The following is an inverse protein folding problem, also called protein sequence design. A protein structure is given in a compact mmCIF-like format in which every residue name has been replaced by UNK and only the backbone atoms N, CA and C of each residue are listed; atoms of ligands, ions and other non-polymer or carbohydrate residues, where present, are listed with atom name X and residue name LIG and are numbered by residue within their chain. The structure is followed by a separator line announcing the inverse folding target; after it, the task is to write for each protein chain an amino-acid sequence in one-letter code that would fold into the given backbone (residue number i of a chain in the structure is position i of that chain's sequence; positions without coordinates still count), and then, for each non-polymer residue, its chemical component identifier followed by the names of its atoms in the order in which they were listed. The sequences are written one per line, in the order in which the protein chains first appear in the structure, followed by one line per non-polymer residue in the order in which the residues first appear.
data_IF_836397468939
#
_entry.id   IF_836397468939
#
_cell.length_a   1.000
_cell.length_b   1.000
_cell.length_c   1.000
_cell.angle_alpha   90.00
_cell.angle_beta   90.00
_cell.angle_gamma   90.00
#
_symmetry.space_group_name_H-M   'P 1'
#
loop_
_entity.id
_entity.type
_entity.pdbx_description
1 polymer ?
#
# COMPACT_ATOMS: atom_id res chain seq x y z
N UNK A 1 10.32 -14.51 9.42
CA UNK A 1 9.41 -13.75 7.93
C UNK A 1 9.26 -12.50 8.61
N UNK A 2 10.03 -11.37 7.75
CA UNK A 2 9.37 -10.08 7.89
C UNK A 2 7.62 -9.90 7.51
N UNK A 3 7.37 -9.40 8.72
CA UNK A 3 5.74 -9.00 8.11
C UNK A 3 5.70 -8.03 7.20
N UNK A 4 4.80 -8.08 6.62
CA UNK A 4 4.47 -7.36 5.35
C UNK A 4 3.95 -5.92 5.77
N UNK A 5 5.20 -4.84 5.52
CA UNK A 5 5.31 -3.26 6.42
C UNK A 5 6.05 -3.50 7.03
N UNK A 6 6.74 -4.16 7.66
CA UNK A 6 8.11 -3.58 8.65
C UNK A 6 8.84 -3.08 8.44
N UNK A 7 9.06 -3.04 7.06
CA UNK A 7 10.37 -2.31 6.24
C UNK A 7 9.84 -0.22 6.39
N UNK A 8 8.35 -0.68 6.48
CA UNK A 8 7.86 1.38 7.00
C UNK A 8 8.39 1.92 8.09
N UNK A 9 8.53 0.93 9.21
CA UNK A 9 8.80 1.48 10.69
C UNK A 9 10.69 1.70 10.49
N UNK A 10 11.12 0.95 10.05
CA UNK A 10 12.90 0.78 10.15
C UNK A 10 13.40 2.64 9.75
N UNK A 11 14.49 2.72 10.43
CA UNK A 11 14.99 4.20 10.23
C UNK A 11 15.09 4.72 8.93
N UNK A 12 14.85 6.10 8.97
CA UNK A 12 15.13 6.59 7.73
C UNK A 12 16.74 6.33 7.13
N UNK A 13 17.06 5.90 6.07
CA UNK A 13 18.30 6.61 5.97
C UNK A 13 18.46 7.78 4.72
N UNK A 14 19.62 8.12 4.64
CA UNK A 14 19.78 9.51 3.87
C UNK A 14 18.56 9.72 2.38
N UNK A 15 18.27 8.56 2.09
CA UNK A 15 17.40 8.45 0.79
C UNK A 15 16.08 8.84 1.16
N UNK A 16 15.22 8.60 2.28
CA UNK A 16 14.25 9.25 2.11
C UNK A 16 14.36 10.81 2.45
N UNK A 17 15.06 11.47 2.91
CA UNK A 17 14.86 13.12 2.79
C UNK A 17 14.69 13.29 1.58
N UNK A 18 15.81 12.97 0.88
CA UNK A 18 15.62 13.50 -0.55
C UNK A 18 14.62 12.74 -1.79
N UNK A 19 14.14 11.88 -1.41
CA UNK A 19 12.73 11.42 -1.60
C UNK A 19 11.79 12.61 -2.02
N UNK A 20 11.45 13.29 -0.73
CA UNK A 20 10.19 14.45 -0.27
C UNK A 20 10.95 15.40 -1.18
N UNK A 21 12.37 15.88 -1.06
CA UNK A 21 12.68 17.55 -1.59
C UNK A 21 12.68 16.79 -3.13
N UNK A 22 13.08 15.79 -4.02
CA UNK A 22 12.75 15.17 -4.96
C UNK A 22 11.05 15.75 -5.95
N UNK A 23 10.05 15.21 -4.98
CA UNK A 23 8.73 15.44 -5.16
C UNK A 23 8.48 16.90 -5.07
N UNK A 24 9.26 17.79 -4.16
CA UNK A 24 8.38 19.54 -4.38
C UNK A 24 9.72 19.91 -5.36
N UNK A 25 10.45 19.85 -5.95
CA UNK A 25 11.59 20.05 -6.68
C UNK A 25 10.71 19.66 -8.37
N UNK A 26 10.52 18.64 -8.38
CA UNK A 26 9.85 17.91 -9.37
C UNK A 26 8.73 18.54 -9.63
N UNK A 27 8.10 19.63 -9.08
CA UNK A 27 6.75 20.55 -9.36
C UNK A 27 7.03 21.94 -10.16
N UNK A 28 8.75 21.61 -9.97
CA UNK A 28 9.06 23.16 -10.97
C UNK A 28 10.82 22.59 -11.89
N UNK A 29 10.48 21.47 -12.04
CA UNK A 29 11.80 20.72 -13.11
C UNK A 29 11.20 19.25 -13.51
N UNK A 30 10.56 19.26 -14.86
CA UNK A 30 9.67 18.19 -15.80
C UNK A 30 10.84 16.97 -15.88
N UNK A 31 11.78 17.26 -16.02
CA UNK A 31 12.50 16.47 -16.51
C UNK A 31 12.47 15.56 -15.37
N UNK A 32 13.00 16.01 -13.64
CA UNK A 32 12.73 15.36 -12.61
C UNK A 32 11.74 14.51 -12.40
N UNK A 33 9.89 15.69 -12.83
CA UNK A 33 9.41 14.77 -12.46
C UNK A 33 9.34 13.51 -13.43
N UNK A 34 9.28 13.52 -14.87
CA UNK A 34 9.40 12.65 -15.63
C UNK A 34 10.13 11.19 -14.92
N UNK A 35 11.29 11.47 -14.38
CA UNK A 35 12.55 10.86 -13.63
C UNK A 35 11.61 9.79 -12.30
N UNK A 36 11.19 10.55 -11.59
CA UNK A 36 10.22 10.03 -10.40
C UNK A 36 8.80 9.29 -10.57
N UNK A 37 8.13 9.56 -11.42
CA UNK A 37 6.92 8.75 -12.58
C UNK A 37 7.57 7.89 -13.03
N UNK A 38 9.08 7.52 -13.16
CA UNK A 38 8.96 6.21 -14.32
C UNK A 38 9.70 5.53 -13.00
N UNK A 39 10.28 6.24 -12.03
CA UNK A 39 10.50 5.17 -10.80
C UNK A 39 9.24 4.53 -10.38
N UNK A 40 8.47 5.42 -9.98
CA UNK A 40 6.85 5.18 -9.06
C UNK A 40 6.40 3.70 -10.15
N UNK A 41 6.18 4.12 -11.59
CA UNK A 41 5.55 3.31 -12.44
C UNK A 41 6.42 1.78 -12.37
N UNK A 42 7.68 1.48 -12.10
CA UNK A 42 8.92 0.68 -11.79
C UNK A 42 7.97 -0.32 -10.47
N UNK A 43 7.71 0.65 -9.49
CA UNK A 43 7.03 0.56 -8.53
C UNK A 43 5.68 -0.26 -8.57
N UNK A 44 4.83 0.29 -9.36
CA UNK A 44 3.63 -0.09 -9.53
C UNK A 44 3.44 -1.11 -9.99
N UNK A 45 4.08 -1.51 -11.07
CA UNK A 45 4.46 -3.30 -11.79
C UNK A 45 4.78 -4.47 -10.81
N UNK A 46 6.13 -3.47 -9.46
CA UNK A 46 6.10 -4.60 -8.32
C UNK A 46 4.59 -5.11 -7.52
N UNK A 47 4.32 -4.24 -7.07
CA UNK A 47 2.86 -4.00 -6.52
C UNK A 47 1.97 -4.77 -7.40
N UNK A 48 1.39 -4.25 -8.72
CA UNK A 48 0.71 -5.22 -9.07
C UNK A 48 0.48 -6.21 -9.49
N UNK A 49 1.86 -7.10 -9.32
CA UNK A 49 2.24 -8.56 -9.34
C UNK A 49 2.54 -9.29 -7.89
N UNK A 50 2.16 -8.57 -6.93
CA UNK A 50 1.73 -9.14 -5.70
C UNK A 50 0.39 -8.92 -5.76
N UNK A 51 0.25 -7.71 -5.95
CA UNK A 51 -2.26 -7.65 -5.92
C UNK A 51 -2.70 -8.76 -6.41
N UNK A 52 -1.87 -9.24 -8.32
CA UNK A 52 -2.32 -10.42 -9.20
C UNK A 52 -2.22 -11.54 -8.02
N UNK A 53 -0.82 -11.71 -7.31
CA UNK A 53 -0.97 -13.05 -6.91
C UNK A 53 -1.71 -13.47 -5.39
N UNK A 54 -1.98 -12.37 -5.22
CA UNK A 54 -2.68 -12.08 -3.90
C UNK A 54 -4.45 -12.57 -4.09
N UNK A 55 -4.75 -12.30 -5.24
CA UNK A 55 -6.18 -12.17 -5.67
C UNK A 55 -6.49 -13.52 -6.36
N UNK A 56 -5.29 -14.74 -6.99
CA UNK A 56 -5.11 -15.47 -7.78
C UNK A 56 -5.50 -16.50 -6.51
N UNK A 57 -4.47 -16.17 -5.02
CA UNK A 57 -4.46 -17.20 -4.22
C UNK A 57 -5.75 -16.91 -3.24
N UNK A 58 -6.72 -16.07 -3.79
CA UNK A 58 -7.81 -15.89 -2.91
C UNK A 58 -8.35 -14.63 -1.96
N UNK A 59 -6.61 -14.64 -1.49
CA UNK A 59 -6.47 -13.84 -0.72
C UNK A 59 -7.14 -12.23 -0.69
N UNK A 60 -7.54 -11.61 -1.77
CA UNK A 60 -7.74 -10.63 -2.48
C UNK A 60 -9.46 -10.63 -2.73
N UNK A 61 -10.33 -9.96 -2.43
CA UNK A 61 -11.48 -9.73 -3.60
C UNK A 61 -11.26 -9.59 -5.44
N UNK A 62 -11.45 -11.02 -6.35
CA UNK A 62 -11.51 -10.26 -7.33
C UNK A 62 -12.19 -9.39 -8.12
N UNK A 63 -13.10 -8.67 -7.23
CA UNK A 63 -13.62 -7.47 -8.02
C UNK A 63 -12.98 -6.46 -7.77
N UNK A 64 -11.93 -6.43 -7.19
CA UNK A 64 -11.52 -5.32 -6.79
C UNK A 64 -10.19 -4.21 -8.05
N UNK A 65 -10.41 -3.23 -8.31
CA UNK A 65 -9.56 -2.76 -9.38
C UNK A 65 -8.38 -2.96 -8.92
N UNK A 66 -7.20 -3.58 -9.31
CA UNK A 66 -5.61 -3.59 -8.83
C UNK A 66 -5.01 -2.35 -8.60
N UNK A 67 -5.33 -1.53 -9.50
CA UNK A 67 -4.57 -0.02 -9.64
C UNK A 67 -4.95 0.20 -8.64
N UNK A 68 -6.52 0.61 -8.14
CA UNK A 68 -6.73 0.62 -6.79
C UNK A 68 -6.17 0.34 -5.30
N UNK A 69 -6.22 -0.70 -5.45
CA UNK A 69 -4.68 -1.62 -4.17
C UNK A 69 -3.79 -0.72 -3.81
N UNK A 70 -3.10 -0.92 -5.61
CA UNK A 70 -1.49 -0.71 -5.74
C UNK A 70 -1.12 1.22 -5.10
N UNK A 71 -2.89 1.39 -5.43
CA UNK A 71 -2.61 2.82 -5.15
C UNK A 71 -2.86 3.25 -3.58
N UNK A 72 -3.37 2.34 -2.74
CA UNK A 72 -3.44 2.30 -1.58
C UNK A 72 -2.52 1.65 -0.91
N UNK A 73 -1.27 0.82 -1.62
CA UNK A 73 -0.23 0.79 -0.96
C UNK A 73 0.83 1.86 -0.63
N UNK A 74 0.89 2.36 -2.05
CA UNK A 74 1.38 3.74 -1.97
C UNK A 74 1.07 4.66 -1.05
N UNK A 75 -0.52 4.99 -0.71
CA UNK A 75 -0.54 6.10 0.05
C UNK A 75 -0.02 5.73 1.58
N UNK A 76 -0.42 4.05 1.99
CA UNK A 76 0.56 4.42 3.01
C UNK A 76 1.94 4.37 3.41
N UNK A 77 2.71 3.88 2.17
CA UNK A 77 3.97 4.07 2.18
C UNK A 77 4.36 6.02 2.13
N UNK A 78 4.22 6.16 1.64
CA UNK A 78 3.98 8.14 1.40
C UNK A 78 3.66 8.73 2.63
N UNK A 79 2.27 8.31 3.14
CA UNK A 79 1.94 8.57 4.38
C UNK A 79 3.00 8.36 5.64
N UNK A 80 3.45 6.78 5.80
CA UNK A 80 4.88 6.55 6.88
C UNK A 80 5.62 7.84 6.57
N UNK A 81 6.34 7.33 5.02
CA UNK A 81 7.50 8.61 5.25
C UNK A 81 6.92 9.94 5.54
N UNK A 82 5.72 10.73 5.12
CA UNK A 82 5.44 12.17 5.59
C UNK A 82 5.41 12.24 7.34
N UNK A 83 5.04 11.24 7.70
CA UNK A 83 4.72 10.92 9.61
C UNK A 83 6.24 11.04 10.13
N UNK A 84 6.94 10.17 9.32
CA UNK A 84 8.53 9.93 9.93
C UNK A 84 9.37 11.20 9.60
N UNK A 85 9.32 12.14 8.60
CA UNK A 85 9.79 13.20 8.05
C UNK A 85 9.65 14.47 9.03
N UNK A 86 8.52 14.55 9.46
CA UNK A 86 7.63 15.26 10.50
C UNK A 86 8.18 15.36 12.03
N UNK A 87 8.90 13.87 11.93
CA UNK A 87 9.34 13.56 13.44
C UNK A 87 8.11 12.81 14.69
N UNK A 88 7.26 12.52 13.85
CA UNK A 88 5.86 11.75 14.93
C UNK A 88 6.82 10.78 15.45
N UNK A 89 6.34 10.44 16.34
CA UNK A 89 6.74 8.99 17.08
C UNK A 89 5.62 7.83 15.89
N UNK A 90 6.53 6.91 16.15
CA UNK A 90 5.88 5.50 14.99
C UNK A 90 4.76 4.49 16.27
N UNK A 91 4.50 3.97 15.78
CA UNK A 91 3.52 2.59 16.87
C UNK A 91 5.03 1.63 16.43
N UNK A 92 4.59 1.00 17.65
CA UNK A 92 5.54 -0.30 17.97
C UNK A 92 4.91 -1.25 16.62
N UNK A 93 6.25 -2.09 16.27
CA UNK A 93 6.02 -3.21 15.32
C UNK A 93 4.63 -3.95 15.23
N UNK A 94 4.64 -4.22 16.58
CA UNK A 94 3.41 -5.48 16.99
C UNK A 94 1.86 -4.35 17.12
N UNK A 95 1.96 -3.36 17.01
CA UNK A 95 1.14 -2.16 17.85
C UNK A 95 0.69 -2.32 15.52
N UNK A 96 1.55 -1.73 14.50
CA UNK A 96 1.31 -1.72 13.41
C UNK A 96 1.20 -3.06 12.78
N UNK A 97 1.61 -3.85 13.00
CA UNK A 97 1.40 -5.24 12.01
C UNK A 97 -0.51 -5.49 12.50
N UNK A 98 -0.85 -5.52 13.58
CA UNK A 98 -1.82 -5.64 13.91
C UNK A 98 -3.15 -4.34 13.13
N UNK A 99 -2.80 -3.16 12.83
CA UNK A 99 -3.84 -2.13 12.03
C UNK A 99 -3.32 -3.34 10.36
N UNK A 100 -1.77 -3.22 10.00
CA UNK A 100 -2.16 -3.45 8.38
C UNK A 100 -2.94 -5.05 8.32
N UNK A 101 -2.48 -5.89 8.67
CA UNK A 101 -3.37 -6.94 9.05
C UNK A 101 -4.96 -7.24 8.63
N UNK A 102 -5.16 -6.12 9.62
CA UNK A 102 -6.64 -5.31 9.28
C UNK A 102 -7.50 -5.07 8.01
N UNK A 103 -6.23 -4.10 7.45
CA UNK A 103 -6.30 -3.55 6.37
C UNK A 103 -6.41 -4.25 5.23
N UNK A 104 -5.52 -5.38 5.45
CA UNK A 104 -5.32 -6.07 4.14
C UNK A 104 -6.34 -7.52 4.41
N UNK A 105 -7.02 -8.07 5.34
CA UNK A 105 -8.14 -8.56 5.55
C UNK A 105 -9.42 -7.84 5.10
N UNK A 106 -9.71 -6.67 5.35
CA UNK A 106 -10.39 -5.90 4.80
C UNK A 106 -10.66 -5.62 3.09
N UNK A 107 -9.61 -6.34 2.62
CA UNK A 107 -9.56 -6.36 0.91
C UNK A 107 -9.88 -7.78 0.31
N UNK A 108 -10.16 -8.77 1.53
CA UNK A 108 -10.76 -9.83 1.14
C UNK A 108 -12.10 -9.93 0.25
N UNK A 109 -12.60 -11.17 -0.30
CA UNK A 109 -13.59 -10.88 -0.73
C UNK A 109 -14.58 -11.30 0.29
N UNK A 110 -16.11 -11.57 0.23
CA UNK A 110 -17.13 -11.81 1.58
C UNK A 110 -16.73 -13.61 1.07
N UNK A 111 -17.17 -13.97 2.75
CA UNK A 111 -16.48 -15.52 2.40
C UNK A 111 -17.62 -16.17 1.62
N UNK A 112 -16.90 -17.43 1.08
CA UNK A 112 -17.72 -18.19 0.07
C UNK A 112 -18.49 -18.67 0.99
N UNK A 113 -19.60 -18.67 0.58
CA UNK A 113 -20.95 -19.03 1.77
C UNK A 113 -21.77 -18.23 1.35
N UNK A 114 -22.44 -16.81 1.49
CA UNK A 114 -23.38 -16.67 1.67
C UNK A 114 -23.99 -16.75 -0.02
N UNK A 115 -24.42 -17.44 -0.14
CA UNK A 115 -25.23 -17.05 -1.39
C UNK A 115 -26.93 -16.75 -0.71
N UNK A 116 -27.47 -15.43 -1.15
CA UNK A 116 -28.32 -15.07 -0.67
C UNK A 116 -29.56 -15.67 -0.88
N UNK A 117 -29.92 -16.50 0.52
CA UNK A 117 -31.25 -17.08 0.76
C UNK A 117 -32.24 -16.24 0.93
N UNK A 118 -32.51 -14.67 0.36
CA UNK A 118 -33.64 -14.23 0.69
C UNK A 118 -34.85 -14.14 -0.34
N UNK A 119 -35.12 -15.13 -0.65
CA UNK A 119 -36.04 -15.41 -1.54
C UNK A 119 -36.90 -16.58 -0.91
N UNK A 120 -37.24 -16.89 -0.23
CA UNK A 120 -38.48 -17.72 0.31
C UNK A 120 -38.64 -17.50 1.97
N UNK A 121 -40.25 -16.37 1.82
CA UNK A 121 -40.57 -16.49 2.81
C UNK A 121 -42.09 -15.26 2.10
N UNK A 122 -43.05 -16.07 1.95
CA UNK A 122 -44.54 -16.04 1.68
C UNK A 122 -45.21 -15.08 0.73
#
# INVERSE_FOLDING_TARGET
MSSLGDHLLDPLDGGHALFLEAVVAARRDPDLADRLRRRVEEEDRRLGKLVDEATTEGLFDPGLDEQSVVRLAHAIGFGMLLTRSMGLELPAGENWHEVINRVIAGLAGPPTGETATAGDLT
#
